data_IF_940650687030
#
_entry.id   IF_940650687030
#
_cell.length_a   1.000
_cell.length_b   1.000
_cell.length_c   1.000
_cell.angle_alpha   90.00
_cell.angle_beta   90.00
_cell.angle_gamma   90.00
#
_symmetry.space_group_name_H-M   'P 1'
#
loop_
_entity.id
_entity.type
_entity.pdbx_description
1 polymer ?
#
# COMPACT_ATOMS: atom_id res chain seq x y z
N UNK A 1 21.81 -16.09 29.60
CA UNK A 1 22.57 -16.39 28.39
C UNK A 1 23.23 -17.46 28.66
N UNK A 2 22.85 -18.57 26.92
CA UNK A 2 23.86 -19.68 26.74
C UNK A 2 24.84 -19.45 25.78
N UNK A 3 26.31 -19.44 25.75
CA UNK A 3 27.20 -19.48 25.05
C UNK A 3 27.23 -20.15 23.77
N UNK A 4 26.96 -19.73 22.93
CA UNK A 4 26.51 -21.23 21.27
C UNK A 4 28.54 -21.62 21.80
N UNK A 5 28.43 -23.17 21.45
CA UNK A 5 29.41 -23.76 21.62
C UNK A 5 30.55 -23.32 20.27
N UNK A 6 31.61 -23.13 20.44
CA UNK A 6 33.06 -23.37 19.80
C UNK A 6 32.59 -23.91 18.45
N UNK A 7 32.13 -24.91 18.47
CA UNK A 7 31.91 -25.72 17.20
C UNK A 7 30.34 -25.48 16.30
N UNK A 8 29.79 -24.44 16.83
CA UNK A 8 28.36 -23.83 15.96
C UNK A 8 28.86 -23.18 14.90
N UNK A 9 29.89 -21.97 15.51
CA UNK A 9 30.36 -21.29 14.46
C UNK A 9 30.91 -21.30 13.00
N UNK A 10 31.66 -22.49 12.73
CA UNK A 10 32.37 -22.73 11.50
C UNK A 10 30.96 -23.58 10.82
N UNK A 11 30.09 -24.24 11.20
CA UNK A 11 29.04 -24.66 10.60
C UNK A 11 28.00 -23.79 10.02
N UNK A 12 27.46 -22.90 10.84
CA UNK A 12 26.96 -21.68 10.47
C UNK A 12 27.20 -20.78 9.24
N UNK A 13 28.67 -20.52 9.46
CA UNK A 13 29.35 -20.22 8.44
C UNK A 13 29.67 -20.55 7.40
N UNK A 14 29.24 -21.71 7.09
CA UNK A 14 29.66 -22.91 6.31
C UNK A 14 28.17 -22.91 4.88
N UNK A 15 26.91 -23.23 6.26
CA UNK A 15 25.68 -23.34 5.89
C UNK A 15 25.41 -21.65 4.87
N UNK A 16 25.76 -20.40 5.63
CA UNK A 16 25.78 -19.36 5.04
C UNK A 16 26.19 -19.27 3.79
N UNK A 17 27.43 -19.54 3.88
CA UNK A 17 28.13 -19.54 2.63
C UNK A 17 27.59 -20.07 1.34
N UNK A 18 27.56 -21.32 1.69
CA UNK A 18 26.59 -22.11 0.48
C UNK A 18 25.30 -21.64 0.06
N UNK A 19 24.54 -20.80 1.26
CA UNK A 19 23.50 -20.72 0.62
C UNK A 19 23.37 -19.01 -0.05
N UNK A 20 24.18 -18.27 0.48
CA UNK A 20 24.55 -17.28 -0.65
C UNK A 20 25.19 -17.21 -1.68
N UNK A 21 26.21 -18.14 -1.72
CA UNK A 21 26.50 -18.86 -3.23
C UNK A 21 25.55 -19.44 -4.21
N UNK A 22 24.74 -20.29 -3.28
CA UNK A 22 23.56 -20.48 -3.95
C UNK A 22 22.33 -19.72 -4.71
N UNK A 23 22.31 -19.34 -3.57
CA UNK A 23 21.24 -17.82 -4.10
C UNK A 23 22.11 -16.63 -5.11
N UNK A 24 23.04 -16.43 -4.89
CA UNK A 24 23.96 -15.75 -6.04
C UNK A 24 23.91 -16.53 -7.82
N UNK A 25 23.91 -18.41 -7.73
CA UNK A 25 24.22 -18.51 -8.80
C UNK A 25 22.71 -18.40 -9.64
N UNK A 26 21.93 -18.72 -8.44
CA UNK A 26 20.71 -18.95 -8.99
C UNK A 26 19.54 -17.06 -9.50
N UNK A 27 20.23 -16.77 -9.02
CA UNK A 27 20.19 -15.20 -10.23
C UNK A 27 20.24 -15.23 -11.15
N UNK A 28 21.47 -15.98 -11.43
CA UNK A 28 22.31 -15.50 -13.16
C UNK A 28 21.72 -16.92 -13.94
N UNK A 29 21.34 -18.55 -12.90
CA UNK A 29 20.76 -19.47 -13.93
C UNK A 29 19.13 -19.09 -13.90
N UNK A 30 18.26 -18.94 -12.96
CA UNK A 30 17.04 -18.50 -13.14
C UNK A 30 16.42 -17.40 -13.65
N UNK A 31 15.88 -17.83 -15.06
CA UNK A 31 14.74 -16.08 -15.01
C UNK A 31 13.63 -15.54 -14.73
N UNK A 32 13.51 -16.53 -13.62
CA UNK A 32 12.40 -16.14 -12.66
C UNK A 32 12.78 -15.22 -11.62
N UNK A 33 12.80 -13.97 -11.50
CA UNK A 33 13.19 -12.35 -11.26
C UNK A 33 12.76 -12.83 -9.30
N UNK A 34 11.49 -12.64 -9.19
CA UNK A 34 10.87 -12.78 -8.07
C UNK A 34 11.44 -14.12 -7.00
N UNK A 35 12.33 -15.49 -7.49
CA UNK A 35 12.56 -16.22 -6.41
C UNK A 35 13.68 -15.94 -6.47
N UNK A 36 14.55 -15.41 -7.03
CA UNK A 36 16.25 -15.34 -7.09
C UNK A 36 16.72 -13.80 -5.99
N UNK A 37 15.88 -13.17 -6.19
CA UNK A 37 15.97 -12.23 -5.26
C UNK A 37 15.23 -11.90 -4.21
N UNK A 38 14.33 -12.64 -3.26
CA UNK A 38 14.13 -13.07 -2.12
C UNK A 38 15.53 -14.50 -1.66
N UNK A 39 15.88 -15.19 -2.59
CA UNK A 39 17.02 -16.04 -1.81
C UNK A 39 18.26 -15.63 -1.88
N UNK A 40 18.83 -14.03 -2.37
CA UNK A 40 19.34 -13.64 -2.33
C UNK A 40 19.84 -12.63 -0.97
N UNK A 41 18.22 -12.00 -0.82
CA UNK A 41 17.68 -11.17 0.47
C UNK A 41 18.31 -12.22 1.85
N UNK A 42 17.89 -13.30 1.51
CA UNK A 42 17.31 -14.19 3.02
C UNK A 42 19.04 -14.96 2.52
N UNK A 43 19.88 -14.88 1.96
CA UNK A 43 21.57 -15.57 1.40
C UNK A 43 22.42 -14.68 2.45
N UNK A 44 22.19 -12.87 2.31
CA UNK A 44 22.48 -11.89 2.44
C UNK A 44 22.63 -11.82 4.33
N UNK A 45 21.39 -11.76 3.99
CA UNK A 45 21.10 -12.30 6.28
C UNK A 45 21.32 -13.13 7.01
N UNK A 46 21.64 -14.43 6.36
CA UNK A 46 22.41 -15.72 7.07
C UNK A 46 23.80 -15.11 7.04
N UNK A 47 24.32 -14.63 5.96
CA UNK A 47 25.90 -14.44 6.12
C UNK A 47 25.96 -13.55 7.20
N UNK A 48 25.30 -12.26 7.09
CA UNK A 48 25.69 -10.89 8.19
C UNK A 48 25.13 -11.92 9.02
N UNK A 49 24.26 -12.55 10.18
CA UNK A 49 24.01 -13.77 11.21
C UNK A 49 25.76 -14.50 10.99
N UNK A 50 26.19 -14.84 10.20
CA UNK A 50 27.34 -15.75 10.39
C UNK A 50 28.47 -15.10 10.98
N UNK A 51 28.74 -14.09 9.63
CA UNK A 51 30.04 -12.82 10.55
C UNK A 51 29.91 -12.54 11.71
N UNK A 52 28.37 -11.88 12.59
CA UNK A 52 28.09 -11.33 13.29
C UNK A 52 28.39 -12.87 14.54
N UNK A 53 28.32 -13.98 14.23
CA UNK A 53 28.06 -14.45 15.38
C UNK A 53 26.88 -14.54 16.25
N UNK A 54 26.07 -13.83 16.28
CA UNK A 54 24.62 -13.76 17.53
C UNK A 54 23.78 -14.06 16.58
N UNK A 55 22.63 -14.90 17.14
CA UNK A 55 20.95 -14.67 16.21
C UNK A 55 20.57 -13.58 16.78
N UNK A 56 19.66 -13.50 15.85
CA UNK A 56 19.14 -12.27 15.73
C UNK A 56 17.63 -12.35 16.22
N UNK A 57 17.86 -12.27 17.56
CA UNK A 57 16.61 -12.50 18.51
C UNK A 57 16.17 -11.19 18.45
N UNK A 58 16.45 -10.61 18.57
CA UNK A 58 16.59 -8.48 18.80
C UNK A 58 17.93 -8.50 18.71
N UNK A 59 18.14 -7.11 17.43
CA UNK A 59 19.28 -6.48 17.52
C UNK A 59 19.26 -4.72 18.35
N UNK A 60 19.77 -5.00 19.67
CA UNK A 60 19.59 -3.84 20.56
C UNK A 60 21.29 -3.67 20.78
N UNK A 61 22.60 -3.28 20.08
CA UNK A 61 23.71 -2.89 20.22
C UNK A 61 24.26 -1.64 20.25
N UNK A 62 24.64 -1.15 21.52
CA UNK A 62 24.91 0.00 21.90
C UNK A 62 23.74 1.41 20.83
N UNK A 63 24.75 2.63 20.62
CA UNK A 63 23.99 3.51 19.76
C UNK A 63 24.43 3.20 18.48
N UNK A 64 24.22 2.34 17.33
CA UNK A 64 24.46 1.64 16.22
C UNK A 64 23.09 2.01 15.88
N UNK A 65 22.24 2.66 15.27
CA UNK A 65 21.24 2.78 14.35
C UNK A 65 21.48 2.74 13.41
N UNK A 66 22.19 1.57 12.90
CA UNK A 66 22.50 1.40 11.29
C UNK A 66 21.68 -0.19 10.98
N UNK A 67 20.97 -0.43 10.69
CA UNK A 67 20.72 -1.99 9.82
C UNK A 67 19.02 -2.08 9.73
N UNK A 68 18.32 -1.36 10.12
CA UNK A 68 16.90 -1.26 10.30
C UNK A 68 16.57 0.11 9.27
N UNK A 69 17.03 1.22 9.16
CA UNK A 69 16.64 2.50 8.68
C UNK A 69 17.30 2.17 7.20
N UNK A 70 18.09 1.48 7.09
CA UNK A 70 18.61 1.35 5.72
C UNK A 70 18.36 0.29 5.02
N UNK A 71 17.07 -0.93 5.50
CA UNK A 71 16.46 -1.42 5.00
C UNK A 71 14.45 -0.81 4.60
N UNK A 72 14.44 -0.29 5.66
CA UNK A 72 13.79 1.01 5.43
C UNK A 72 13.49 1.52 4.41
N UNK A 73 14.90 2.72 4.17
CA UNK A 73 14.88 3.21 3.02
C UNK A 73 15.02 2.61 1.71
N UNK A 74 15.20 1.19 1.96
CA UNK A 74 15.46 0.69 0.81
C UNK A 74 14.13 0.12 0.27
N UNK A 75 13.02 -0.17 1.64
CA UNK A 75 11.88 -0.71 0.96
C UNK A 75 10.91 0.61 0.24
N UNK A 76 10.87 1.61 0.68
CA UNK A 76 10.67 2.80 0.35
C UNK A 76 11.22 3.12 -1.03
N UNK A 77 12.15 3.18 -0.94
CA UNK A 77 12.72 3.51 -2.86
C UNK A 77 12.28 2.42 -3.39
N UNK A 78 12.33 1.54 -3.29
CA UNK A 78 11.90 0.17 -4.07
C UNK A 78 10.40 0.24 -4.61
N UNK A 79 9.64 0.56 -2.94
CA UNK A 79 7.92 0.71 -3.46
C UNK A 79 7.94 2.29 -4.34
N UNK A 80 8.69 3.28 -3.92
CA UNK A 80 8.66 4.45 -5.14
C UNK A 80 9.19 4.37 -6.68
N UNK A 81 9.94 2.79 -6.35
CA UNK A 81 10.31 2.25 -7.64
C UNK A 81 9.23 1.45 -8.75
N UNK A 82 8.18 0.85 -8.08
CA UNK A 82 7.33 0.44 -8.37
C UNK A 82 7.34 -1.55 -8.22
N UNK A 83 8.05 -1.28 -7.76
CA UNK A 83 8.51 -3.19 -7.09
C UNK A 83 7.65 -3.16 -6.27
N UNK A 84 6.43 -3.31 -5.87
CA UNK A 84 5.40 -3.56 -5.28
C UNK A 84 5.42 -4.94 -4.94
N UNK A 85 5.41 -6.20 -5.60
CA UNK A 85 6.06 -7.08 -5.35
C UNK A 85 7.21 -7.82 -4.19
N UNK A 86 8.29 -6.84 -4.38
CA UNK A 86 9.12 -6.66 -3.58
C UNK A 86 8.75 -6.47 -1.98
N UNK A 87 8.03 -5.20 -2.08
CA UNK A 87 7.73 -4.94 -0.73
C UNK A 87 6.73 -5.31 -0.07
N UNK A 88 6.22 -5.79 -0.45
CA UNK A 88 5.15 -6.72 -0.47
C UNK A 88 5.82 -8.39 0.31
N UNK A 89 6.46 -8.96 -0.76
CA UNK A 89 7.15 -9.76 -0.01
C UNK A 89 8.18 -9.34 1.53
N UNK A 90 8.60 -8.15 1.60
CA UNK A 90 9.68 -7.65 2.81
C UNK A 90 8.56 -7.48 3.65
N UNK A 91 7.19 -7.28 3.35
CA UNK A 91 6.54 -6.73 4.53
C UNK A 91 5.81 -7.77 5.36
N UNK A 92 5.50 -9.03 4.29
CA UNK A 92 5.07 -10.41 4.74
C UNK A 92 6.24 -11.02 5.91
N UNK A 93 7.55 -10.78 4.73
CA UNK A 93 8.25 -11.48 6.33
C UNK A 93 8.96 -10.96 7.15
N UNK A 94 8.31 -8.85 7.52
CA UNK A 94 8.80 -8.33 8.42
C UNK A 94 7.33 -9.08 9.68
N UNK A 95 6.41 -9.28 9.42
CA UNK A 95 5.34 -9.71 10.03
C UNK A 95 5.39 -10.90 10.23
N UNK A 96 5.96 -11.99 9.36
CA UNK A 96 6.21 -13.07 9.71
C UNK A 96 7.05 -13.48 11.43
N UNK A 97 8.23 -12.49 11.19
CA UNK A 97 9.58 -12.47 11.84
C UNK A 97 9.10 -12.24 13.65
N UNK A 98 8.09 -11.29 13.38
CA UNK A 98 7.88 -10.48 14.43
C UNK A 98 6.55 -10.12 14.69
N UNK A 99 5.85 -10.92 15.25
CA UNK A 99 4.22 -10.48 15.49
C UNK A 99 3.56 -9.97 16.09
N UNK A 100 4.35 -8.89 16.41
CA UNK A 100 4.39 -7.46 17.62
C UNK A 100 4.56 -6.26 15.95
N UNK A 101 4.99 -7.20 14.95
CA UNK A 101 5.50 -5.36 14.05
C UNK A 101 4.14 -4.87 13.26
N UNK A 102 2.41 -5.50 13.35
CA UNK A 102 1.73 -4.45 13.56
C UNK A 102 1.69 -3.29 14.27
N UNK A 103 2.41 -3.09 15.45
CA UNK A 103 2.55 -2.09 16.34
C UNK A 103 3.36 -1.05 15.98
N UNK A 104 4.55 -1.43 14.33
CA UNK A 104 5.80 -0.61 14.55
C UNK A 104 5.12 0.64 13.79
N UNK A 105 5.40 1.33 13.62
CA UNK A 105 5.19 3.00 13.04
C UNK A 105 5.62 2.77 11.26
N UNK A 106 6.94 2.09 11.76
CA UNK A 106 7.44 2.21 10.39
C UNK A 106 7.07 0.65 9.48
N UNK A 107 6.76 -0.71 9.87
CA UNK A 107 5.80 -1.19 9.22
C UNK A 107 4.61 -0.88 8.78
N UNK A 108 3.63 0.13 9.45
CA UNK A 108 2.83 0.52 9.17
C UNK A 108 3.04 1.62 8.33
N UNK A 109 3.38 2.76 7.97
CA UNK A 109 4.32 3.13 6.92
C UNK A 109 4.33 2.09 5.77
N UNK A 110 5.31 1.04 5.71
CA UNK A 110 5.39 0.97 4.60
C UNK A 110 4.17 0.05 4.35
N UNK A 111 3.62 -1.08 4.97
CA UNK A 111 1.69 -1.19 4.96
C UNK A 111 0.93 -0.40 4.08
N UNK A 112 0.81 0.95 4.52
CA UNK A 112 0.07 2.28 3.96
C UNK A 112 0.96 2.35 2.48
N UNK A 113 2.25 2.62 2.09
CA UNK A 113 2.92 2.56 0.78
C UNK A 113 2.81 1.46 -0.18
N UNK A 114 2.90 0.06 0.62
CA UNK A 114 2.51 -0.79 -0.52
C UNK A 114 1.24 -0.80 -0.92
N UNK A 115 0.10 -0.49 0.03
CA UNK A 115 -1.26 -0.07 -0.30
C UNK A 115 -1.55 0.68 -1.40
N UNK A 116 -0.96 1.62 -1.06
CA UNK A 116 -1.32 2.76 -2.56
C UNK A 116 -0.71 2.62 -3.95
N UNK A 117 0.83 2.00 -3.71
CA UNK A 117 1.00 1.44 -4.66
C UNK A 117 0.12 0.19 -5.66
N UNK A 118 -0.54 -0.68 -5.15
CA UNK A 118 -1.19 -1.34 -5.32
C UNK A 118 -2.65 -0.73 -5.78
N UNK A 119 -2.94 0.37 -5.06
CA UNK A 119 -4.30 0.92 -5.46
C UNK A 119 -3.87 1.96 -7.28
N UNK A 120 -2.47 2.19 -7.36
CA UNK A 120 -1.76 2.90 -8.40
C UNK A 120 -2.09 1.94 -9.66
N UNK A 121 -1.21 0.68 -9.48
CA UNK A 121 -1.52 -0.13 -10.35
C UNK A 121 -2.56 -0.72 -10.92
N UNK A 122 -3.87 -0.91 -9.69
CA UNK A 122 -4.99 -1.61 -10.08
C UNK A 122 -5.84 0.17 -10.84
N UNK A 123 -5.57 1.02 -10.61
CA UNK A 123 -6.08 2.04 -11.04
C UNK A 123 -5.73 2.19 -13.08
N UNK A 124 -4.27 1.98 -13.06
CA UNK A 124 -3.83 1.86 -14.18
C UNK A 124 -4.34 0.44 -15.02
N UNK A 125 -4.66 -0.69 -14.59
CA UNK A 125 -4.78 -1.85 -14.62
C UNK A 125 -6.46 -1.50 -15.57
N UNK A 126 -7.08 -0.55 -15.09
CA UNK A 126 -8.75 -0.70 -14.94
C UNK A 126 -8.84 0.56 -16.02
N UNK A 127 -7.98 1.41 -16.28
CA UNK A 127 -7.96 2.92 -17.43
C UNK A 127 -8.50 1.45 -18.84
N UNK A 128 -9.36 2.93 -19.87
CA UNK A 128 -9.90 1.79 -21.58
C UNK A 128 -8.80 2.82 -21.96
N UNK A 129 -9.05 2.68 -23.46
CA UNK A 129 -7.94 3.35 -24.19
C UNK A 129 -8.29 4.77 -24.52
N UNK A 130 -9.68 5.43 -24.24
CA UNK A 130 -10.07 6.59 -24.20
C UNK A 130 -9.76 7.49 -23.05
N UNK A 131 -9.31 6.52 -21.95
CA UNK A 131 -9.13 7.24 -20.98
C UNK A 131 -7.46 7.55 -20.60
N UNK A 132 -7.17 8.45 -19.53
CA UNK A 132 -5.72 9.00 -18.81
C UNK A 132 -5.92 8.60 -17.23
N UNK A 133 -4.90 8.31 -17.22
CA UNK A 133 -4.41 8.16 -15.35
C UNK A 133 -3.57 9.79 -15.41
N UNK A 134 -4.12 10.29 -14.39
CA UNK A 134 -3.11 11.38 -13.38
C UNK A 134 -2.86 11.02 -11.99
N UNK A 135 -1.32 10.90 -12.13
CA UNK A 135 -0.68 10.48 -10.45
C UNK A 135 -0.30 11.62 -9.93
N UNK A 136 -0.82 11.79 -8.61
CA UNK A 136 -0.18 12.39 -7.62
C UNK A 136 0.55 11.84 -6.50
N UNK A 137 2.03 11.93 -6.89
CA UNK A 137 2.87 11.37 -6.31
C UNK A 137 2.93 12.63 -4.85
N UNK A 138 2.91 11.93 -3.41
CA UNK A 138 2.74 12.84 -2.60
C UNK A 138 1.63 13.77 -2.84
N UNK A 139 0.36 12.79 -2.77
CA UNK A 139 -0.81 13.35 -2.13
C UNK A 139 -1.16 13.75 -0.83
N UNK A 140 -1.60 15.36 -0.30
CA UNK A 140 -1.85 15.27 0.88
C UNK A 140 -3.54 15.01 1.00
N UNK A 141 -3.60 14.84 2.27
CA UNK A 141 -4.82 14.65 3.40
C UNK A 141 -5.87 15.55 2.28
N UNK A 142 -6.50 14.51 2.15
CA UNK A 142 -7.55 15.15 0.82
C UNK A 142 -7.57 15.52 -0.49
N UNK A 143 -6.20 14.61 -1.02
CA UNK A 143 -5.73 14.78 -2.70
C UNK A 143 -6.30 13.19 -3.43
N UNK A 144 -6.65 13.50 -4.17
CA UNK A 144 -6.73 12.29 -5.02
C UNK A 144 -5.28 11.50 -5.24
N UNK A 145 -5.00 10.56 -4.72
CA UNK A 145 -3.67 9.39 -5.62
C UNK A 145 -3.76 9.49 -6.81
N UNK A 146 -4.53 9.19 -7.28
CA UNK A 146 -5.07 9.42 -8.91
C UNK A 146 -5.89 10.12 -9.43
N UNK A 147 -6.35 10.53 -10.44
CA UNK A 147 -7.35 10.92 -11.17
C UNK A 147 -7.17 10.07 -12.62
N UNK A 148 -8.57 9.36 -12.90
CA UNK A 148 -8.60 9.20 -13.99
C UNK A 148 -9.77 9.97 -15.03
N UNK A 149 -9.36 10.14 -15.70
CA UNK A 149 -9.95 11.14 -16.64
C UNK A 149 -10.70 10.54 -17.83
N UNK A 150 -11.95 10.49 -18.31
CA UNK A 150 -12.43 9.74 -18.98
C UNK A 150 -12.80 10.63 -20.09
N UNK A 151 -12.26 10.25 -21.13
CA UNK A 151 -12.59 10.98 -22.58
C UNK A 151 -13.86 10.69 -23.19
N UNK A 152 -14.60 11.49 -24.32
CA UNK A 152 -14.32 12.78 -24.67
C UNK A 152 -15.01 13.69 -23.63
N UNK A 153 -15.80 13.89 -22.42
CA UNK A 153 -16.42 14.29 -21.82
C UNK A 153 -15.86 15.16 -20.77
N UNK A 154 -14.23 14.90 -20.67
CA UNK A 154 -13.72 15.07 -19.48
C UNK A 154 -14.06 14.98 -18.19
N UNK A 155 -14.48 13.56 -17.65
CA UNK A 155 -14.98 13.28 -16.85
C UNK A 155 -13.81 12.98 -15.75
N UNK A 156 -13.23 13.79 -15.17
CA UNK A 156 -12.63 13.20 -13.55
C UNK A 156 -13.30 12.81 -12.66
N UNK A 157 -12.34 11.44 -12.39
CA UNK A 157 -12.67 10.92 -10.80
C UNK A 157 -11.35 10.63 -10.00
N UNK A 158 -11.65 11.07 -8.95
CA UNK A 158 -10.61 11.24 -7.77
C UNK A 158 -10.66 10.16 -7.13
N UNK A 159 -9.62 9.11 -7.76
CA UNK A 159 -9.53 7.98 -6.69
C UNK A 159 -8.27 8.22 -5.30
N UNK A 160 -9.09 7.75 -4.16
CA UNK A 160 -8.23 7.51 -2.80
C UNK A 160 -8.07 6.15 -2.34
N UNK A 161 -7.02 6.13 -1.69
CA UNK A 161 -6.66 5.07 -0.10
C UNK A 161 -6.84 5.58 0.66
N UNK A 162 -8.16 4.74 1.38
CA UNK A 162 -8.52 4.97 2.65
C UNK A 162 -8.29 4.03 3.78
N UNK A 163 -7.00 4.65 4.31
CA UNK A 163 -6.26 3.52 5.17
C UNK A 163 -6.37 4.47 6.74
N UNK A 164 -6.27 3.76 7.84
CA UNK A 164 -6.16 4.61 8.70
C UNK A 164 -4.51 4.12 9.62
N UNK A 165 -4.09 5.34 10.26
CA UNK A 165 -2.79 5.43 10.66
C UNK A 165 -2.92 4.96 11.78
N UNK A 166 -3.75 4.31 12.88
CA UNK A 166 -3.63 3.70 14.30
C UNK A 166 -4.53 2.02 13.65
N UNK A 167 -3.63 1.30 14.65
CA UNK A 167 -4.45 0.05 14.55
C UNK A 167 -5.72 -0.07 15.24
N UNK A 168 -6.56 0.89 15.83
CA UNK A 168 -7.77 1.56 16.00
C UNK A 168 -8.75 1.41 14.96
N UNK A 169 -8.17 1.88 13.56
CA UNK A 169 -8.80 2.04 12.47
C UNK A 169 -9.68 3.05 12.72
N UNK A 170 -9.76 3.93 13.52
CA UNK A 170 -10.42 5.39 13.71
C UNK A 170 -10.02 6.68 12.91
N UNK A 171 -10.05 7.14 12.86
CA UNK A 171 -9.60 8.89 12.01
C UNK A 171 -10.51 9.84 13.05
N UNK A 172 -9.44 10.94 13.62
CA UNK A 172 -10.36 11.68 13.82
C UNK A 172 -11.20 12.57 13.59
N UNK A 173 -11.79 13.19 13.93
CA UNK A 173 -13.55 13.48 13.47
C UNK A 173 -13.13 15.33 12.27
N UNK A 174 -12.28 15.88 13.32
CA UNK A 174 -11.18 17.06 12.04
C UNK A 174 -10.49 16.50 11.37
N UNK A 175 -9.88 15.86 10.93
CA UNK A 175 -9.20 15.22 10.04
C UNK A 175 -10.18 14.90 8.83
N UNK A 176 -10.99 13.83 8.75
CA UNK A 176 -12.48 13.37 7.76
C UNK A 176 -12.82 15.37 7.37
N UNK A 177 -13.15 15.99 8.38
CA UNK A 177 -13.47 17.39 8.40
C UNK A 177 -13.06 17.92 7.21
N UNK A 178 -11.51 17.89 7.69
CA UNK A 178 -10.60 18.54 6.60
C UNK A 178 -10.55 17.90 5.36
N UNK A 179 -10.45 16.61 5.44
CA UNK A 179 -10.30 15.53 4.15
C UNK A 179 -11.84 15.84 3.31
N UNK A 180 -12.96 15.67 3.69
CA UNK A 180 -14.24 16.19 3.42
C UNK A 180 -13.95 17.84 2.28
N UNK A 181 -13.40 18.53 2.71
CA UNK A 181 -13.65 20.16 2.77
C UNK A 181 -12.23 19.71 1.07
N UNK A 182 -11.39 19.78 1.82
CA UNK A 182 -10.16 19.34 0.03
C UNK A 182 -10.36 18.96 -0.77
N UNK A 183 -11.40 17.64 -0.75
CA UNK A 183 -12.04 16.47 -1.71
C UNK A 183 -12.81 17.78 -2.37
N UNK A 184 -13.50 18.60 -2.07
CA UNK A 184 -14.83 19.36 -2.51
C UNK A 184 -13.75 20.23 -3.18
N UNK A 185 -12.70 20.94 -3.25
CA UNK A 185 -11.92 21.35 -3.59
C UNK A 185 -11.09 21.03 -4.87
N UNK A 186 -11.00 19.77 -4.83
CA UNK A 186 -10.53 18.84 -6.06
C UNK A 186 -11.27 18.99 -7.03
N UNK A 187 -11.53 19.19 -8.78
CA UNK A 187 -12.29 19.42 -9.55
C UNK A 187 -12.38 18.27 -10.02
N UNK A 188 -13.25 17.14 -9.67
CA UNK A 188 -13.35 15.95 -9.67
C UNK A 188 -15.00 15.54 -9.66
N UNK A 189 -15.36 14.81 -11.00
CA UNK A 189 -17.04 14.62 -10.82
C UNK A 189 -17.82 13.57 -10.18
N UNK A 190 -16.91 12.92 -9.42
CA UNK A 190 -16.69 11.34 -9.01
C UNK A 190 -15.90 11.07 -8.12
N UNK A 191 -15.67 10.28 -6.59
CA UNK A 191 -14.67 10.19 -6.64
C UNK A 191 -15.22 8.64 -5.62
N UNK A 192 -13.68 7.51 -5.66
CA UNK A 192 -13.49 6.59 -5.53
C UNK A 192 -12.94 5.97 -4.18
N UNK A 193 -13.06 5.70 -3.04
CA UNK A 193 -12.83 5.61 -2.31
C UNK A 193 -12.05 3.32 -2.05
N UNK A 194 -10.53 3.57 -2.19
CA UNK A 194 -10.28 2.31 -1.70
C UNK A 194 -10.30 1.88 -0.30
N UNK A 195 -10.82 1.40 0.33
CA UNK A 195 -10.65 1.31 1.71
C UNK A 195 -9.85 -0.20 1.80
N UNK A 196 -9.05 0.20 2.84
CA UNK A 196 -7.84 -1.21 3.27
C UNK A 196 -8.53 -1.50 4.70
N UNK A 197 -8.40 -0.41 5.48
CA UNK A 197 -8.59 -0.77 7.20
C UNK A 197 -9.31 0.58 7.49
N UNK A 198 -9.66 1.63 6.79
CA UNK A 198 -11.00 2.98 7.75
C UNK A 198 -12.03 1.92 8.44
N UNK A 199 -12.37 2.30 9.42
CA UNK A 199 -13.95 1.88 9.88
C UNK A 199 -14.88 2.25 8.81
N UNK A 200 -15.91 1.80 8.84
CA UNK A 200 -17.25 2.13 8.57
C UNK A 200 -17.75 2.91 8.40
N UNK A 201 -17.64 3.68 9.81
CA UNK A 201 -18.34 4.54 10.38
C UNK A 201 -17.85 6.16 9.82
N UNK A 202 -16.17 5.95 10.30
CA UNK A 202 -15.46 6.97 9.28
C UNK A 202 -15.67 6.95 8.13
N UNK A 203 -15.42 6.25 7.32
CA UNK A 203 -16.25 5.61 5.62
C UNK A 203 -16.96 6.20 5.46
N UNK A 204 -18.17 5.87 5.95
CA UNK A 204 -19.57 6.71 5.95
C UNK A 204 -20.01 7.76 6.10
N UNK A 205 -19.03 8.80 7.22
CA UNK A 205 -18.80 10.24 7.24
C UNK A 205 -18.52 10.81 6.05
N UNK A 206 -16.92 9.99 5.49
CA UNK A 206 -16.51 10.84 4.20
C UNK A 206 -17.38 10.66 2.51
N UNK A 207 -18.38 9.64 2.82
CA UNK A 207 -19.18 9.36 1.46
C UNK A 207 -20.24 10.34 1.93
N UNK A 208 -20.70 10.61 2.92
CA UNK A 208 -22.22 10.99 3.04
C UNK A 208 -21.78 12.64 3.24
N UNK A 209 -20.49 13.15 3.64
CA UNK A 209 -19.84 14.32 3.83
C UNK A 209 -19.76 15.00 2.51
N UNK A 210 -19.20 14.00 1.60
CA UNK A 210 -18.94 14.30 -0.32
C UNK A 210 -19.84 14.49 -0.76
N UNK A 211 -21.13 13.28 -0.67
CA UNK A 211 -22.15 13.17 -1.35
C UNK A 211 -23.18 14.32 -1.16
N UNK A 212 -23.23 14.41 0.05
CA UNK A 212 -24.36 15.59 0.55
C UNK A 212 -24.21 17.07 0.15
N UNK A 213 -22.95 17.16 0.59
CA UNK A 213 -22.71 18.59 0.77
C UNK A 213 -21.97 19.59 -1.07
N UNK A 214 -21.63 17.92 -1.51
CA UNK A 214 -20.80 18.26 -3.20
C UNK A 214 -21.92 17.94 -4.12
N UNK A 215 -22.62 17.09 -3.50
CA UNK A 215 -23.34 16.48 -4.70
C UNK A 215 -23.01 15.22 -5.67
N UNK A 216 -21.44 15.19 -5.41
CA UNK A 216 -20.99 14.02 -6.27
C UNK A 216 -21.06 12.93 -5.89
N UNK A 217 -21.19 12.22 -6.78
CA UNK A 217 -21.17 10.63 -6.58
C UNK A 217 -19.69 10.14 -5.97
N UNK A 218 -20.40 9.31 -4.95
CA UNK A 218 -18.92 8.72 -4.25
C UNK A 218 -18.96 7.24 -4.53
N UNK A 219 -17.93 6.06 -5.14
CA UNK A 219 -18.21 4.74 -4.30
C UNK A 219 -16.93 4.51 -3.78
N UNK A 220 -17.35 3.20 -3.14
CA UNK A 220 -16.58 2.41 -2.37
C UNK A 220 -16.38 1.29 -2.76
N UNK A 221 -14.82 0.71 -2.80
CA UNK A 221 -14.27 -0.67 -2.58
C UNK A 221 -13.46 -1.28 -1.16
N UNK A 222 -13.78 -2.12 -0.91
CA UNK A 222 -13.22 -2.57 0.47
C UNK A 222 -12.09 -4.06 -0.22
N UNK A 223 -10.94 -3.53 0.36
CA UNK A 223 -9.62 -4.53 -0.08
C UNK A 223 -9.14 -5.11 0.97
N UNK A 224 -8.49 -6.51 1.53
CA UNK A 224 -8.21 -6.74 2.32
C UNK A 224 -6.66 -6.55 2.19
N UNK A 225 -5.77 -6.62 2.93
CA UNK A 225 -4.83 -5.94 2.93
C UNK A 225 -3.89 -7.16 1.92
N UNK A 226 -4.15 -8.48 2.28
CA UNK A 226 -3.42 -10.15 2.01
C UNK A 226 -4.13 -10.24 0.14
N UNK A 227 -5.05 -10.34 0.15
CA UNK A 227 -5.86 -10.80 -1.21
C UNK A 227 -5.22 -9.20 -2.86
N UNK A 228 -4.95 -10.16 -3.40
CA UNK A 228 -4.52 -9.87 -4.93
C UNK A 228 -5.32 -8.80 -4.98
N UNK A 229 -4.79 -7.43 -5.80
CA UNK A 229 -5.63 -6.42 -6.31
C UNK A 229 -7.24 -6.34 -7.68
N UNK A 230 -7.80 -6.01 -6.04
CA UNK A 230 -8.87 -6.59 -6.94
C UNK A 230 -8.97 -5.34 -8.16
N UNK A 231 -10.44 -5.82 -9.14
CA UNK A 231 -10.12 -5.06 -10.59
C UNK A 231 -11.07 -4.25 -10.12
N UNK A 232 -10.50 -2.43 -10.39
CA UNK A 232 -11.83 -1.60 -9.99
C UNK A 232 -12.54 -1.13 -11.46
N UNK A 233 -12.16 -1.57 -12.58
CA UNK A 233 -12.84 -0.88 -13.78
C UNK A 233 -14.81 -1.19 -13.26
N UNK A 234 -15.36 -2.35 -13.01
CA UNK A 234 -16.77 -2.31 -12.59
C UNK A 234 -17.00 -0.93 -11.80
N UNK A 235 -16.50 -0.58 -10.75
CA UNK A 235 -16.17 0.82 -9.58
C UNK A 235 -16.53 1.71 -10.19
N UNK A 236 -15.43 2.15 -11.17
CA UNK A 236 -15.22 2.89 -12.14
C UNK A 236 -16.59 3.48 -12.94
N UNK A 237 -16.69 2.00 -13.89
CA UNK A 237 -18.16 2.11 -15.00
C UNK A 237 -19.52 3.12 -13.73
N UNK A 238 -19.18 2.45 -13.30
CA UNK A 238 -20.66 2.75 -12.10
C UNK A 238 -20.90 3.76 -12.01
N UNK A 239 -19.65 4.57 -11.80
CA UNK A 239 -19.35 6.05 -11.32
C UNK A 239 -19.43 6.53 -12.55
N UNK A 240 -18.99 6.31 -13.66
CA UNK A 240 -19.33 7.03 -14.97
C UNK A 240 -20.29 7.06 -15.51
N UNK A 241 -21.33 5.58 -15.36
CA UNK A 241 -22.84 6.01 -15.49
C UNK A 241 -23.57 6.40 -14.58
N UNK A 242 -23.17 7.04 -13.10
CA UNK A 242 -24.14 7.71 -12.11
C UNK A 242 -23.70 9.12 -12.60
N UNK A 243 -22.31 9.81 -12.91
CA UNK A 243 -21.99 11.17 -13.43
C UNK A 243 -22.66 11.42 -15.07
N UNK A 244 -22.45 10.63 -16.52
CA UNK A 244 -23.04 10.80 -17.05
C UNK A 244 -24.83 10.22 -17.40
N UNK A 245 -25.46 9.81 -16.71
CA UNK A 245 -27.21 9.83 -16.21
C UNK A 245 -27.89 11.26 -16.11
N UNK A 246 -28.61 11.25 -16.54
CA UNK A 246 -29.56 12.59 -16.29
C UNK A 246 -29.56 12.66 -15.02
N UNK A 247 -29.51 13.50 -14.40
CA UNK A 247 -29.06 14.59 -13.16
C UNK A 247 -30.68 14.83 -13.13
N UNK A 248 -31.41 14.57 -13.92
CA UNK A 248 -32.77 15.58 -14.11
C UNK A 248 -33.66 14.73 -13.32
N UNK A 249 -33.70 13.72 -12.62
CA UNK A 249 -34.91 13.07 -11.92
C UNK A 249 -34.56 13.17 -10.30
N UNK A 250 -34.32 14.42 -10.18
CA UNK A 250 -34.84 14.74 -8.62
C UNK A 250 -35.91 14.09 -8.25
N UNK A 251 -36.69 13.34 -7.53
CA UNK A 251 -37.69 12.94 -7.02
C UNK A 251 -38.50 13.49 -7.29
N UNK A 252 -39.76 13.58 -7.83
CA UNK A 252 -41.05 14.65 -8.27
C UNK A 252 -41.37 14.25 -6.31
N UNK A 253 -41.50 14.96 -5.52
CA UNK A 253 -42.48 15.10 -4.23
C UNK A 253 -43.64 15.31 -4.77
N UNK A 254 -44.60 14.25 -4.44
CA UNK A 254 -45.69 14.10 -5.26
C UNK A 254 -46.84 15.03 -4.24
N UNK A 255 -46.80 16.32 -5.06
CA UNK A 255 -47.59 17.36 -4.34
C UNK A 255 -48.87 16.51 -4.30
N UNK A 256 -49.30 16.45 -2.64
CA UNK A 256 -50.68 16.42 -2.23
C UNK A 256 -51.48 17.40 -1.76
#
# INVERSE_FOLDING_TARGET
MGRLARWERPVTGLIGSLLAAAGGTAVFVSKNQAGSVTLTALGGLFLLMAVSGRTIESVRIGDWEITMAELRRQAAEQARAGLNEQAQATLDLLKKLNPGADRDPEVHALEINVFENRVLEAVEAAHADNERVEHHFAAGLGEPLAVLVAQPDDVRIGVFAAYALDTSGHVAQTSLESFVRRARETDCAAYLFVNGTLHQEDLAFLVQGIERDGGRPVGVQTWTSTAPSANLRPAVDRLLTRVRGPQDEAPRIPQQ
#
